data_IF_181510382556
#
_entry.id   IF_181510382556
#
_cell.length_a   1.000
_cell.length_b   1.000
_cell.length_c   1.000
_cell.angle_alpha   90.00
_cell.angle_beta   90.00
_cell.angle_gamma   90.00
#
_symmetry.space_group_name_H-M   'P 1'
#
loop_
_entity.id
_entity.type
_entity.pdbx_description
1 polymer ?
#
# COMPACT_ATOMS: atom_id res chain seq x y z
N UNK A 1 -49.23 12.22 7.75
CA UNK A 1 -48.17 11.18 7.76
C UNK A 1 -48.55 10.08 9.60
N UNK A 2 -48.30 9.20 10.08
CA UNK A 2 -48.38 8.25 11.02
C UNK A 2 -49.56 7.47 11.13
N UNK A 3 -49.96 6.51 9.84
CA UNK A 3 -50.44 5.53 10.35
C UNK A 3 -50.54 4.04 9.33
N UNK A 4 -49.16 4.16 8.69
CA UNK A 4 -49.23 3.48 7.47
C UNK A 4 -47.78 2.70 7.63
N UNK A 5 -46.67 2.79 8.30
CA UNK A 5 -45.65 2.32 9.07
C UNK A 5 -45.89 1.19 9.99
N UNK A 6 -46.75 0.82 10.25
CA UNK A 6 -46.77 -0.20 11.43
C UNK A 6 -47.45 -1.37 10.97
N UNK A 7 -47.42 -1.66 9.72
CA UNK A 7 -48.03 -3.19 9.27
C UNK A 7 -46.83 -4.42 8.39
N UNK A 8 -45.71 -4.00 8.37
CA UNK A 8 -44.20 -4.92 8.32
C UNK A 8 -43.33 -5.57 9.43
N UNK A 9 -44.41 -5.77 10.20
CA UNK A 9 -43.54 -6.27 11.35
C UNK A 9 -43.27 -7.52 11.46
N UNK A 10 -43.98 -8.39 10.68
CA UNK A 10 -44.19 -10.21 10.21
C UNK A 10 -44.04 -10.77 9.33
N UNK A 11 -43.67 -9.92 7.70
CA UNK A 11 -43.55 -10.26 6.84
C UNK A 11 -41.93 -10.82 6.44
N UNK A 12 -42.09 -12.51 6.71
CA UNK A 12 -40.42 -13.30 6.21
C UNK A 12 -40.07 -12.56 5.06
N UNK A 13 -38.93 -12.00 5.00
CA UNK A 13 -38.20 -11.74 3.56
C UNK A 13 -37.64 -12.79 3.27
N UNK A 14 -37.62 -12.98 1.63
CA UNK A 14 -37.70 -14.09 0.86
C UNK A 14 -35.97 -14.58 0.77
N UNK A 15 -34.80 -13.57 0.76
CA UNK A 15 -33.72 -13.88 1.09
C UNK A 15 -33.26 -12.47 1.70
N UNK A 16 -31.61 -12.82 1.93
CA UNK A 16 -30.86 -11.30 2.63
C UNK A 16 -30.39 -10.69 1.62
N UNK A 17 -30.36 -9.20 1.99
CA UNK A 17 -30.29 -8.08 1.01
C UNK A 17 -29.49 -7.02 2.20
N UNK A 18 -28.29 -7.08 1.83
CA UNK A 18 -27.23 -6.68 2.33
C UNK A 18 -27.43 -4.72 1.76
N UNK A 19 -27.63 -3.71 2.60
CA UNK A 19 -27.21 -2.47 1.80
C UNK A 19 -28.89 -1.91 1.43
N UNK A 20 -29.75 -3.12 1.65
CA UNK A 20 -30.90 -2.23 1.18
C UNK A 20 -31.76 -1.08 2.11
N UNK A 21 -32.51 -0.49 1.58
CA UNK A 21 -32.86 1.00 2.06
C UNK A 21 -32.14 2.08 1.30
N UNK A 22 -32.08 3.52 1.96
CA UNK A 22 -31.96 4.79 0.63
C UNK A 22 -30.56 4.73 1.01
N UNK A 23 -29.31 4.67 -0.10
CA UNK A 23 -28.58 5.04 -0.48
C UNK A 23 -28.53 6.65 -0.63
N UNK A 24 -27.11 6.85 -0.71
CA UNK A 24 -26.48 8.06 -0.85
C UNK A 24 -26.00 7.68 -2.45
N UNK A 25 -26.45 8.05 -3.16
CA UNK A 25 -25.72 8.07 -4.74
C UNK A 25 -24.36 8.40 -4.87
N UNK A 26 -23.45 8.45 -4.73
CA UNK A 26 -22.58 9.31 -6.20
C UNK A 26 -22.83 9.23 -7.24
N UNK A 27 -21.61 8.60 -8.13
CA UNK A 27 -21.24 8.84 -9.03
C UNK A 27 -21.70 7.33 -10.25
N UNK A 28 -22.14 6.00 -9.08
CA UNK A 28 -22.25 4.74 -9.55
C UNK A 28 -23.20 3.89 -8.85
N UNK A 29 -23.67 2.72 -9.23
CA UNK A 29 -24.03 2.02 -8.50
C UNK A 29 -24.13 0.45 -8.84
N UNK A 30 -23.33 -0.47 -7.61
CA UNK A 30 -23.75 -1.89 -8.42
C UNK A 30 -24.55 -2.55 -7.45
N UNK A 31 -25.69 -3.13 -8.12
CA UNK A 31 -26.49 -4.48 -7.04
C UNK A 31 -25.88 -5.57 -7.70
N UNK A 32 -25.39 -6.56 -6.70
CA UNK A 32 -24.96 -7.98 -6.82
C UNK A 32 -25.88 -9.12 -6.61
N UNK A 33 -26.12 -9.85 -7.20
CA UNK A 33 -27.18 -10.98 -7.13
C UNK A 33 -26.37 -12.18 -6.65
N UNK A 34 -26.61 -13.43 -5.94
CA UNK A 34 -26.08 -14.90 -5.83
C UNK A 34 -27.66 -15.18 -5.78
N UNK A 35 -27.61 -16.14 -7.08
CA UNK A 35 -28.83 -17.01 -7.27
C UNK A 35 -28.75 -18.83 -6.78
N UNK A 36 -29.87 -19.39 -6.34
CA UNK A 36 -29.60 -20.48 -5.26
C UNK A 36 -29.71 -21.37 -6.94
N UNK A 37 -29.55 -20.98 -7.98
CA UNK A 37 -29.17 -21.85 -9.39
C UNK A 37 -28.84 -20.73 -10.30
N UNK A 38 -27.83 -21.24 -11.46
CA UNK A 38 -27.69 -20.95 -12.20
C UNK A 38 -28.43 -19.77 -13.47
N UNK A 39 -28.64 -19.37 -13.21
CA UNK A 39 -30.20 -18.84 -14.82
C UNK A 39 -29.88 -19.20 -15.64
N UNK A 40 -30.61 -19.67 -16.59
CA UNK A 40 -31.00 -20.05 -17.91
C UNK A 40 -30.92 -18.73 -18.51
N UNK A 41 -30.58 -19.24 -19.92
CA UNK A 41 -30.79 -17.76 -21.16
C UNK A 41 -31.74 -17.28 -21.09
N UNK A 42 -33.22 -18.08 -20.58
CA UNK A 42 -34.52 -17.23 -20.95
C UNK A 42 -34.67 -16.20 -19.24
N UNK A 43 -34.23 -17.05 -18.24
CA UNK A 43 -34.17 -16.15 -17.09
C UNK A 43 -33.17 -14.85 -16.91
N UNK A 44 -32.08 -14.98 -18.08
CA UNK A 44 -31.44 -13.87 -18.00
C UNK A 44 -32.12 -13.11 -19.30
N UNK A 45 -32.32 -13.08 -20.01
CA UNK A 45 -33.14 -12.22 -20.87
C UNK A 45 -34.14 -11.07 -19.81
N UNK A 46 -35.42 -12.19 -19.12
CA UNK A 46 -35.77 -11.46 -18.00
C UNK A 46 -35.72 -10.71 -17.04
N UNK A 47 -34.67 -11.05 -16.27
CA UNK A 47 -33.86 -10.39 -15.45
C UNK A 47 -33.47 -9.19 -16.38
N UNK A 48 -33.03 -9.14 -17.10
CA UNK A 48 -32.57 -8.10 -17.58
C UNK A 48 -33.23 -6.75 -18.16
N UNK A 49 -34.67 -7.36 -19.08
CA UNK A 49 -35.81 -6.41 -19.15
C UNK A 49 -36.65 -6.01 -17.89
N UNK A 50 -36.75 -6.76 -16.66
CA UNK A 50 -36.80 -5.94 -15.23
C UNK A 50 -36.29 -5.36 -14.50
N UNK A 51 -34.88 -4.61 -15.34
CA UNK A 51 -33.84 -4.11 -14.60
C UNK A 51 -34.68 -2.41 -13.96
N UNK A 52 -33.95 -2.03 -13.31
CA UNK A 52 -34.75 -0.42 -12.81
C UNK A 52 -33.85 0.37 -14.30
N UNK A 53 -34.49 1.42 -14.80
CA UNK A 53 -33.74 1.61 -15.87
C UNK A 53 -32.11 2.27 -15.76
N UNK A 54 -32.12 3.10 -14.55
CA UNK A 54 -30.42 3.43 -14.48
C UNK A 54 -29.41 2.15 -14.40
N UNK A 55 -30.11 0.85 -13.99
CA UNK A 55 -29.24 -0.42 -14.25
C UNK A 55 -29.21 -1.05 -15.31
N UNK A 56 -28.30 -1.72 -15.88
CA UNK A 56 -27.99 -1.70 -17.37
C UNK A 56 -27.49 -3.07 -17.53
N UNK A 57 -27.64 -4.23 -16.72
CA UNK A 57 -27.19 -5.62 -16.69
C UNK A 57 -27.36 -6.20 -18.17
N UNK A 58 -26.16 -6.51 -18.82
CA UNK A 58 -26.14 -7.27 -19.86
C UNK A 58 -25.97 -8.66 -19.50
N UNK A 59 -25.99 -9.72 -20.86
CA UNK A 59 -25.82 -11.42 -20.40
C UNK A 59 -24.36 -11.52 -20.54
N UNK A 60 -23.48 -10.86 -20.67
CA UNK A 60 -21.76 -11.28 -19.66
C UNK A 60 -21.68 -10.42 -18.06
N UNK A 61 -22.52 -10.06 -17.49
CA UNK A 61 -22.49 -9.75 -16.00
C UNK A 61 -23.29 -10.87 -15.46
N UNK A 62 -23.30 -11.82 -16.29
CA UNK A 62 -23.66 -13.45 -15.43
C UNK A 62 -22.62 -14.28 -15.26
N UNK A 63 -22.01 -14.50 -14.46
CA UNK A 63 -20.75 -15.75 -13.84
C UNK A 63 -21.51 -16.62 -12.78
N UNK A 64 -21.63 -18.09 -13.68
CA UNK A 64 -22.25 -18.73 -12.86
C UNK A 64 -23.72 -18.64 -11.93
N UNK A 65 -23.60 -18.80 -11.03
CA UNK A 65 -25.10 -17.96 -10.29
C UNK A 65 -24.67 -16.69 -9.61
N UNK A 66 -23.67 -15.82 -9.91
CA UNK A 66 -23.55 -14.37 -10.05
C UNK A 66 -24.37 -13.51 -10.96
N UNK A 67 -24.46 -12.50 -10.74
CA UNK A 67 -24.93 -11.31 -11.46
C UNK A 67 -24.35 -10.44 -11.34
N UNK A 68 -23.53 -9.13 -11.74
CA UNK A 68 -23.05 -8.04 -11.37
C UNK A 68 -23.72 -6.69 -11.77
N UNK A 69 -24.52 -5.94 -11.50
CA UNK A 69 -25.71 -5.51 -12.35
C UNK A 69 -25.08 -3.95 -11.88
N UNK A 70 -24.57 -3.41 -13.11
CA UNK A 70 -24.32 -2.02 -12.87
C UNK A 70 -25.09 -0.93 -13.25
N UNK A 71 -24.96 0.43 -12.56
CA UNK A 71 -25.49 1.71 -13.57
C UNK A 71 -24.88 2.12 -14.92
N UNK A 72 -25.72 2.08 -15.63
CA UNK A 72 -24.71 2.54 -17.02
C UNK A 72 -24.31 4.11 -17.01
N UNK A 73 -22.89 4.06 -16.88
CA UNK A 73 -22.08 5.26 -17.03
C UNK A 73 -21.45 5.92 -15.97
N UNK A 74 -19.92 6.24 -15.73
CA UNK A 74 -19.39 6.44 -14.71
C UNK A 74 -20.12 8.24 -14.44
N UNK A 75 -20.57 8.44 -13.76
CA UNK A 75 -20.73 10.31 -13.05
C UNK A 75 -21.50 10.66 -13.86
N UNK A 76 -22.82 9.59 -13.84
CA UNK A 76 -24.57 10.17 -14.74
C UNK A 76 -25.24 9.52 -13.68
N UNK A 77 -25.30 9.04 -13.00
CA UNK A 77 -26.20 8.57 -12.06
C UNK A 77 -27.29 8.77 -11.73
N UNK A 78 -27.16 10.25 -11.11
CA UNK A 78 -27.77 11.30 -10.69
C UNK A 78 -29.00 11.41 -12.17
N UNK A 79 -28.15 11.49 -12.77
CA UNK A 79 -29.22 12.42 -14.49
C UNK A 79 -29.90 11.08 -14.63
N UNK A 80 -29.37 10.36 -14.67
CA UNK A 80 -30.17 8.60 -15.16
C UNK A 80 -31.43 8.80 -14.51
N UNK A 81 -31.15 8.58 -13.25
CA UNK A 81 -32.39 8.49 -12.08
C UNK A 81 -33.07 9.29 -12.31
N UNK A 82 -32.96 10.73 -11.97
CA UNK A 82 -33.88 11.86 -12.19
C UNK A 82 -34.89 11.95 -14.15
N UNK A 83 -33.87 11.54 -14.89
CA UNK A 83 -34.38 11.48 -16.38
C UNK A 83 -35.02 10.03 -16.61
N UNK A 84 -35.03 9.42 -15.68
CA UNK A 84 -35.82 7.93 -15.51
C UNK A 84 -36.81 8.04 -14.65
N UNK A 85 -37.10 8.89 -13.60
CA UNK A 85 -38.23 8.69 -12.89
C UNK A 85 -39.37 10.20 -12.96
N UNK A 86 -38.30 11.35 -12.72
CA UNK A 86 -39.27 12.49 -13.23
C UNK A 86 -38.19 13.82 -14.15
N UNK A 87 -38.52 13.70 -15.45
CA UNK A 87 -37.59 14.23 -16.37
C UNK A 87 -38.39 15.72 -16.32
N UNK A 88 -39.46 15.98 -16.03
CA UNK A 88 -39.50 17.43 -15.65
C UNK A 88 -39.55 18.24 -13.82
N UNK A 89 -38.96 17.41 -13.34
CA UNK A 89 -38.58 17.97 -11.63
C UNK A 89 -37.28 19.02 -12.12
N UNK A 90 -37.80 20.42 -12.43
CA UNK A 90 -36.81 21.03 -12.21
C UNK A 90 -36.56 21.48 -10.27
N UNK A 91 -35.25 21.36 -10.20
CA UNK A 91 -34.45 21.84 -9.04
C UNK A 91 -35.36 23.10 -8.34
N UNK A 92 -36.91 22.65 -7.36
CA UNK A 92 -37.29 23.66 -6.36
C UNK A 92 -36.69 23.56 -4.94
N UNK A 93 -35.55 24.28 -4.50
CA UNK A 93 -35.29 24.40 -3.56
C UNK A 93 -34.00 23.38 -2.87
N UNK A 94 -32.60 24.55 -3.00
CA UNK A 94 -31.51 24.49 -2.17
C UNK A 94 -31.40 23.42 -1.29
N UNK A 95 -30.86 22.20 -1.70
CA UNK A 95 -30.07 21.58 -0.30
C UNK A 95 -29.25 22.34 0.40
N UNK A 96 -30.15 22.94 1.63
CA UNK A 96 -29.51 23.83 2.45
C UNK A 96 -28.11 24.18 2.23
N UNK A 97 -27.92 25.30 2.11
CA UNK A 97 -26.37 25.41 2.42
C UNK A 97 -26.08 25.87 3.92
N UNK A 98 -25.37 24.30 4.24
CA UNK A 98 -24.47 23.80 5.47
C UNK A 98 -23.39 24.52 4.80
N UNK A 99 -22.85 25.73 5.29
CA UNK A 99 -21.98 26.39 4.49
C UNK A 99 -20.22 25.53 4.94
N UNK A 100 -19.99 24.51 3.22
CA UNK A 100 -19.23 24.03 2.88
C UNK A 100 -18.15 25.01 2.54
N UNK A 101 -17.29 25.24 3.13
CA UNK A 101 -15.79 26.16 3.07
C UNK A 101 -15.10 25.92 1.81
N UNK A 102 -14.97 27.09 0.81
CA UNK A 102 -14.22 27.03 -0.10
C UNK A 102 -13.87 25.97 -0.77
N UNK A 103 -13.88 24.58 -0.87
CA UNK A 103 -13.44 23.87 -1.61
C UNK A 103 -14.04 23.37 -3.07
N UNK A 104 -12.96 23.53 -4.16
CA UNK A 104 -13.93 23.12 -5.21
C UNK A 104 -15.14 23.35 -6.01
N UNK A 105 -14.95 24.47 -6.74
CA UNK A 105 -16.02 24.66 -8.18
C UNK A 105 -16.39 23.50 -8.98
N UNK A 106 -15.79 22.46 -8.81
CA UNK A 106 -16.01 21.00 -9.65
C UNK A 106 -17.12 20.18 -8.93
N UNK A 107 -17.62 20.27 -7.79
CA UNK A 107 -18.63 19.60 -7.23
C UNK A 107 -19.76 19.11 -8.02
N UNK A 108 -19.78 18.15 -8.29
CA UNK A 108 -20.68 17.65 -9.09
C UNK A 108 -21.81 17.93 -8.43
N UNK A 109 -22.92 18.31 -9.59
CA UNK A 109 -23.95 18.88 -8.98
C UNK A 109 -25.13 17.47 -8.90
N UNK A 110 -25.80 17.11 -7.69
CA UNK A 110 -26.12 15.92 -7.65
C UNK A 110 -28.01 16.02 -8.50
N UNK A 111 -28.08 16.08 -9.62
CA UNK A 111 -29.51 16.06 -10.10
C UNK A 111 -30.54 15.41 -10.01
N UNK A 112 -30.48 14.46 -9.41
CA UNK A 112 -31.83 13.72 -8.94
C UNK A 112 -32.72 14.51 -7.70
N UNK A 113 -33.74 14.05 -7.85
CA UNK A 113 -34.86 14.97 -7.12
C UNK A 113 -34.80 13.56 -5.99
N UNK A 114 -35.00 13.80 -4.82
CA UNK A 114 -35.41 12.87 -3.61
C UNK A 114 -36.52 12.20 -4.04
N UNK A 115 -37.49 11.95 -4.70
CA UNK A 115 -38.80 11.89 -5.20
C UNK A 115 -38.30 10.52 -6.27
N UNK A 116 -37.29 11.32 -6.94
CA UNK A 116 -37.01 10.20 -8.05
C UNK A 116 -35.91 9.35 -7.21
N UNK A 117 -35.23 9.70 -6.56
CA UNK A 117 -33.72 8.97 -5.56
C UNK A 117 -35.07 7.64 -4.61
N UNK A 118 -36.25 7.82 -4.29
CA UNK A 118 -37.17 7.07 -3.28
C UNK A 118 -37.83 6.16 -4.44
N UNK A 119 -38.17 6.77 -5.62
CA UNK A 119 -38.65 5.99 -6.60
C UNK A 119 -37.54 4.40 -7.34
N UNK A 120 -36.11 5.61 -7.44
CA UNK A 120 -35.37 4.33 -7.78
C UNK A 120 -34.77 3.16 -7.15
N UNK A 121 -35.08 3.41 -5.50
CA UNK A 121 -35.15 2.79 -4.55
C UNK A 121 -36.10 1.48 -4.48
N UNK A 122 -37.37 2.14 -4.59
CA UNK A 122 -38.31 1.11 -4.70
C UNK A 122 -38.34 0.22 -5.90
N UNK A 123 -37.46 0.56 -6.76
CA UNK A 123 -37.26 -0.53 -7.79
C UNK A 123 -36.56 -1.68 -7.87
N UNK A 124 -35.73 -0.78 -7.44
CA UNK A 124 -34.52 -1.85 -6.88
C UNK A 124 -35.17 -2.96 -6.51
N UNK A 125 -35.48 -2.95 -4.99
CA UNK A 125 -36.25 -4.12 -4.29
C UNK A 125 -37.71 -4.35 -4.76
N UNK A 126 -37.93 -4.04 -5.21
CA UNK A 126 -39.44 -5.03 -6.49
C UNK A 126 -38.73 -5.59 -7.46
N UNK A 127 -37.48 -4.86 -8.30
CA UNK A 127 -36.98 -5.49 -9.37
C UNK A 127 -36.35 -7.31 -8.27
N UNK A 128 -35.66 -6.82 -7.35
CA UNK A 128 -34.93 -8.38 -7.11
C UNK A 128 -35.92 -9.50 -6.15
N UNK A 129 -37.70 -8.91 -5.87
CA UNK A 129 -38.53 -9.52 -5.57
C UNK A 129 -38.95 -10.34 -6.90
N UNK A 130 -39.20 -9.53 -7.65
CA UNK A 130 -39.68 -9.70 -8.91
C UNK A 130 -38.92 -10.93 -9.64
N UNK A 131 -37.55 -11.16 -10.08
CA UNK A 131 -36.66 -12.06 -10.09
C UNK A 131 -36.37 -13.65 -9.42
N UNK A 132 -36.90 -12.71 -8.10
CA UNK A 132 -36.81 -14.19 -6.83
C UNK A 132 -38.04 -14.95 -7.43
N UNK A 133 -38.99 -14.56 -7.55
CA UNK A 133 -40.27 -14.78 -7.85
C UNK A 133 -40.35 -16.43 -9.10
N UNK A 134 -39.37 -16.42 -9.95
CA UNK A 134 -39.09 -17.36 -11.24
C UNK A 134 -37.56 -17.41 -11.51
N UNK A 135 -36.92 -16.85 -10.42
CA UNK A 135 -35.38 -16.89 -10.59
C UNK A 135 -34.88 -17.35 -9.21
N UNK A 136 -34.76 -17.90 -7.95
CA UNK A 136 -34.64 -18.19 -6.37
C UNK A 136 -33.40 -16.91 -6.11
N UNK A 137 -33.18 -16.74 -5.58
CA UNK A 137 -31.97 -15.36 -4.94
C UNK A 137 -31.32 -16.38 -3.59
N UNK A 138 -30.13 -16.45 -3.81
CA UNK A 138 -29.51 -16.87 -2.34
C UNK A 138 -29.40 -15.61 -1.54
N UNK A 139 -28.94 -14.81 -2.04
CA UNK A 139 -27.95 -13.37 -1.58
C UNK A 139 -28.20 -12.25 -2.25
N UNK A 140 -28.87 -11.08 -1.43
CA UNK A 140 -28.57 -10.15 -2.49
C UNK A 140 -27.61 -9.04 -2.05
N UNK A 141 -26.80 -8.01 -2.52
CA UNK A 141 -25.99 -6.75 -2.08
C UNK A 141 -25.85 -5.41 -2.86
N UNK A 142 -25.49 -4.57 -2.18
CA UNK A 142 -25.63 -3.11 -2.73
C UNK A 142 -24.55 -2.60 -2.55
N UNK A 143 -23.48 -2.24 -3.24
CA UNK A 143 -22.66 -0.93 -3.00
C UNK A 143 -22.32 0.35 -2.49
N UNK A 144 -22.08 0.78 -1.61
CA UNK A 144 -22.12 1.63 -0.80
C UNK A 144 -20.96 2.31 -1.18
N UNK A 145 -21.06 3.89 -1.37
CA UNK A 145 -19.67 4.65 -1.86
C UNK A 145 -19.56 5.65 -0.37
N UNK A 146 -19.04 5.22 0.24
CA UNK A 146 -18.87 5.70 1.92
C UNK A 146 -18.68 7.44 1.67
N UNK A 147 -18.08 7.71 1.01
CA UNK A 147 -17.63 8.91 0.37
C UNK A 147 -19.34 10.11 -0.30
N UNK A 148 -20.23 9.31 -0.08
CA UNK A 148 -22.01 9.71 -0.57
C UNK A 148 -22.72 9.90 0.66
N UNK A 149 -22.03 9.95 2.11
CA UNK A 149 -22.27 10.02 2.72
C UNK A 149 -23.34 8.99 3.68
N UNK A 150 -23.42 7.73 3.58
CA UNK A 150 -23.64 6.73 4.35
C UNK A 150 -25.30 6.51 3.91
N UNK A 151 -25.68 4.80 3.80
CA UNK A 151 -26.90 4.60 3.11
C UNK A 151 -28.13 4.42 4.39
N UNK A 152 -28.69 4.77 4.79
CA UNK A 152 -30.40 4.71 5.59
C UNK A 152 -30.49 3.16 5.72
N UNK A 153 -30.02 2.73 5.58
CA UNK A 153 -30.44 0.84 6.17
C UNK A 153 -32.12 0.51 6.36
N UNK A 154 -33.03 -0.28 5.35
CA UNK A 154 -33.86 -0.73 5.63
C UNK A 154 -33.81 -2.11 6.50
N UNK A 155 -35.36 -1.92 7.35
CA UNK A 155 -35.59 -3.22 7.62
C UNK A 155 -34.95 -4.38 7.31
N UNK A 156 -34.60 -4.58 6.55
CA UNK A 156 -34.51 -5.44 4.88
C UNK A 156 -32.97 -5.91 5.65
N UNK A 157 -32.30 -4.58 5.42
CA UNK A 157 -31.10 -5.00 5.37
C UNK A 157 -30.63 -5.55 7.34
N UNK A 158 -31.45 -5.14 8.18
CA UNK A 158 -31.13 -5.53 9.56
C UNK A 158 -31.65 -7.08 10.12
N UNK A 159 -32.98 -7.19 9.34
CA UNK A 159 -32.97 -8.70 8.49
C UNK A 159 -32.27 -10.05 8.44
N UNK A 160 -31.15 -9.00 7.27
CA UNK A 160 -30.67 -9.76 6.60
C UNK A 160 -29.28 -10.30 7.06
N UNK A 161 -29.22 -9.72 8.57
CA UNK A 161 -27.69 -9.54 9.87
C UNK A 161 -27.79 -10.92 10.27
N UNK A 162 -29.18 -10.88 10.15
CA UNK A 162 -29.57 -12.06 11.69
C UNK A 162 -29.39 -13.57 10.49
N UNK A 163 -29.66 -13.45 9.49
CA UNK A 163 -29.66 -15.00 8.48
C UNK A 163 -28.13 -15.13 7.82
N UNK A 164 -27.20 -13.84 7.98
CA UNK A 164 -26.00 -14.31 7.57
C UNK A 164 -24.74 -15.65 7.95
N UNK A 165 -25.23 -15.99 9.31
CA UNK A 165 -24.41 -16.75 10.39
C UNK A 165 -24.69 -17.91 9.37
N UNK A 166 -26.22 -18.27 8.62
CA UNK A 166 -26.14 -19.30 8.43
C UNK A 166 -25.88 -19.68 7.18
N UNK A 167 -25.83 -18.50 6.25
CA UNK A 167 -25.88 -18.39 5.19
C UNK A 167 -24.30 -18.48 5.05
N UNK A 168 -22.82 -18.19 5.58
CA UNK A 168 -22.00 -18.59 5.79
C UNK A 168 -21.43 -19.72 5.90
N UNK A 169 -22.12 -20.39 6.97
CA UNK A 169 -21.95 -21.59 7.73
C UNK A 169 -22.57 -22.93 6.59
N UNK A 170 -23.28 -22.69 5.34
CA UNK A 170 -23.97 -23.22 4.42
C UNK A 170 -23.08 -23.07 3.39
N UNK A 171 -22.29 -22.19 3.09
CA UNK A 171 -20.94 -21.79 2.09
C UNK A 171 -20.05 -22.78 2.81
N UNK A 172 -19.80 -22.92 3.70
CA UNK A 172 -18.62 -23.46 4.32
C UNK A 172 -18.29 -25.04 4.29
N UNK A 173 -19.80 -25.96 4.16
CA UNK A 173 -20.38 -26.95 3.57
C UNK A 173 -20.55 -27.81 2.50
N UNK A 174 -20.60 -26.45 1.27
CA UNK A 174 -20.80 -26.94 -0.03
C UNK A 174 -19.53 -25.96 -0.98
N UNK A 175 -18.45 -26.36 -0.63
CA UNK A 175 -17.36 -25.92 -1.20
C UNK A 175 -17.35 -25.73 -2.91
N UNK A 176 -18.35 -26.86 -3.56
CA UNK A 176 -17.99 -26.54 -4.79
C UNK A 176 -19.13 -25.75 -5.52
N UNK A 177 -20.25 -24.94 -4.46
CA UNK A 177 -20.74 -23.83 -5.04
C UNK A 177 -19.97 -22.91 -5.51
N UNK A 178 -18.81 -22.82 -5.32
CA UNK A 178 -17.89 -21.38 -6.21
C UNK A 178 -16.42 -22.03 -7.09
N UNK A 179 -16.54 -22.83 -7.15
CA UNK A 179 -15.22 -23.86 -7.55
C UNK A 179 -15.64 -23.61 -9.40
N UNK A 180 -16.35 -23.03 -9.89
CA UNK A 180 -16.43 -23.22 -11.20
C UNK A 180 -15.60 -22.58 -12.02
N UNK A 181 -15.61 -21.26 -12.08
CA UNK A 181 -14.22 -20.82 -12.44
C UNK A 181 -14.02 -19.38 -11.63
N UNK A 182 -12.92 -18.60 -11.91
CA UNK A 182 -12.01 -17.73 -11.47
C UNK A 182 -12.85 -15.98 -10.93
N UNK A 183 -13.39 -16.05 -12.18
CA UNK A 183 -15.17 -14.92 -12.18
C UNK A 183 -15.75 -14.81 -11.03
N UNK A 184 -16.55 -16.21 -11.11
CA UNK A 184 -17.50 -16.34 -10.24
C UNK A 184 -17.05 -16.82 -8.72
N UNK A 185 -15.76 -16.67 -8.45
CA UNK A 185 -14.90 -16.79 -6.81
C UNK A 185 -14.69 -15.62 -6.68
N UNK A 186 -14.08 -14.45 -7.48
CA UNK A 186 -14.07 -13.39 -7.32
C UNK A 186 -14.78 -12.38 -6.61
N UNK A 187 -16.34 -12.62 -7.89
CA UNK A 187 -17.24 -12.39 -7.54
C UNK A 187 -18.09 -12.36 -6.20
N UNK A 188 -17.79 -13.97 -5.98
CA UNK A 188 -18.35 -14.16 -4.49
C UNK A 188 -17.46 -13.67 -3.43
N UNK A 189 -16.26 -13.33 -3.88
CA UNK A 189 -15.55 -12.81 -2.66
C UNK A 189 -15.87 -11.42 -2.51
N UNK A 190 -16.05 -10.56 -3.31
CA UNK A 190 -16.62 -9.47 -2.85
C UNK A 190 -18.21 -9.44 -1.99
N UNK A 191 -18.80 -10.18 -2.29
CA UNK A 191 -19.77 -10.79 -1.54
C UNK A 191 -19.90 -11.02 -0.20
N UNK A 192 -19.15 -11.75 0.06
CA UNK A 192 -18.84 -11.98 1.82
C UNK A 192 -17.69 -10.91 2.24
N UNK A 193 -16.70 -9.88 1.45
CA UNK A 193 -16.44 -9.00 2.17
C UNK A 193 -17.30 -7.78 2.39
N UNK A 194 -18.06 -7.84 1.51
CA UNK A 194 -19.29 -7.17 1.80
C UNK A 194 -20.20 -7.18 3.45
N UNK A 195 -20.21 -8.41 3.42
CA UNK A 195 -21.22 -9.23 4.60
C UNK A 195 -20.39 -8.58 5.84
N UNK A 196 -19.20 -8.95 5.57
CA UNK A 196 -18.39 -8.51 6.80
C UNK A 196 -18.25 -6.73 6.66
N UNK A 197 -18.07 -6.00 5.62
CA UNK A 197 -17.65 -4.52 5.97
C UNK A 197 -19.21 -4.11 6.37
N UNK A 198 -20.11 -4.18 5.84
CA UNK A 198 -21.42 -3.66 6.11
C UNK A 198 -21.96 -4.23 7.60
N UNK A 199 -22.15 -5.91 7.47
CA UNK A 199 -22.73 -6.49 8.38
C UNK A 199 -21.94 -6.19 9.98
N UNK A 200 -20.92 -5.64 10.22
CA UNK A 200 -20.11 -5.83 11.35
C UNK A 200 -20.03 -6.51 12.06
N UNK A 201 -19.77 -7.84 11.01
CA UNK A 201 -19.57 -9.32 11.63
C UNK A 201 -18.69 -9.67 11.96
N UNK A 202 -18.16 -9.56 13.15
CA UNK A 202 -16.94 -10.01 13.48
C UNK A 202 -15.87 -10.80 12.93
N UNK A 203 -15.02 -11.52 12.56
CA UNK A 203 -14.50 -12.33 11.52
C UNK A 203 -14.32 -13.95 12.98
N UNK A 204 -14.46 -13.17 13.81
CA UNK A 204 -14.56 -15.04 15.23
C UNK A 204 -15.24 -15.88 14.88
N UNK A 205 -16.37 -15.42 13.87
CA UNK A 205 -17.26 -16.16 13.69
C UNK A 205 -16.98 -17.64 13.09
N UNK A 206 -17.37 -19.23 12.89
CA UNK A 206 -17.53 -20.23 11.80
C UNK A 206 -16.27 -20.29 10.59
N UNK A 207 -15.93 -18.60 9.89
CA UNK A 207 -15.80 -18.57 8.37
C UNK A 207 -13.98 -18.56 8.59
N UNK A 208 -13.82 -19.15 9.62
CA UNK A 208 -12.22 -19.36 9.47
C UNK A 208 -11.30 -20.03 7.97
N UNK A 209 -12.37 -21.20 7.70
CA UNK A 209 -11.85 -22.08 6.70
C UNK A 209 -12.54 -21.07 5.12
N UNK A 210 -13.94 -20.53 4.66
CA UNK A 210 -14.48 -20.01 4.11
C UNK A 210 -13.28 -18.20 3.59
N UNK A 211 -12.96 -18.08 5.06
CA UNK A 211 -12.06 -16.63 4.75
C UNK A 211 -10.65 -16.97 4.60
N UNK A 212 -10.02 -18.10 5.06
CA UNK A 212 -8.75 -18.49 4.23
C UNK A 212 -8.90 -19.18 3.14
N UNK A 213 -10.15 -19.45 2.41
CA UNK A 213 -10.24 -19.89 1.00
C UNK A 213 -10.27 -18.04 0.08
N UNK A 214 -11.34 -17.37 0.57
CA UNK A 214 -11.83 -16.72 -0.29
C UNK A 214 -10.73 -15.29 0.11
N UNK A 215 -9.99 -15.02 0.83
CA UNK A 215 -9.20 -13.79 1.71
C UNK A 215 -8.05 -14.43 2.64
N UNK A 216 -6.68 -15.21 1.70
CA UNK A 216 -6.21 -15.70 2.92
C UNK A 216 -5.43 -14.79 3.53
N UNK A 217 -5.33 -13.42 2.11
CA UNK A 217 -4.77 -12.22 2.86
C UNK A 217 -4.75 -11.75 3.97
N UNK A 218 -6.63 -11.73 4.71
CA UNK A 218 -7.53 -11.05 5.56
C UNK A 218 -6.83 -11.93 7.15
N UNK A 219 -7.11 -13.19 6.32
CA UNK A 219 -6.71 -14.03 7.78
C UNK A 219 -5.08 -14.79 7.70
N UNK A 220 -4.57 -13.88 6.85
CA UNK A 220 -3.17 -13.87 7.08
C UNK A 220 -2.79 -12.71 8.33
N UNK A 221 -3.43 -11.41 7.81
CA UNK A 221 -3.08 -10.24 8.72
C UNK A 221 -3.68 -10.68 10.31
N UNK A 222 -5.32 -10.84 10.27
CA UNK A 222 -5.30 -11.66 11.53
C UNK A 222 -4.41 -12.30 12.25
N UNK A 223 -3.52 -13.06 11.99
CA UNK A 223 -2.92 -14.28 12.49
C UNK A 223 -1.88 -13.11 12.77
N UNK A 224 -0.82 -11.69 12.00
CA UNK A 224 -0.08 -11.73 12.09
C UNK A 224 -0.29 -11.02 13.74
N UNK A 225 -2.00 -10.45 14.04
CA UNK A 225 -1.90 -10.47 15.46
C UNK A 225 -1.95 -10.95 16.64
N UNK A 226 -1.98 -12.31 16.36
CA UNK A 226 -1.69 -13.40 17.05
C UNK A 226 -0.87 -13.60 17.63
N UNK A 227 -0.64 -13.77 19.16
CA UNK A 227 0.61 -13.88 19.64
C UNK A 227 1.43 -15.27 19.55
N UNK A 228 0.79 -15.94 19.06
CA UNK A 228 1.50 -17.67 18.48
C UNK A 228 1.61 -17.88 16.75
N UNK A 229 2.91 -16.74 16.56
CA UNK A 229 3.52 -16.82 15.58
C UNK A 229 3.36 -18.38 14.46
N UNK A 230 3.55 -19.20 14.97
CA UNK A 230 3.64 -20.77 14.41
C UNK A 230 2.45 -21.15 13.76
N UNK A 231 1.27 -20.72 13.96
CA UNK A 231 0.68 -20.56 13.21
C UNK A 231 -0.16 -19.90 12.51
N UNK A 232 0.99 -18.13 11.99
CA UNK A 232 0.57 -17.26 10.93
C UNK A 232 1.78 -17.77 10.03
N UNK A 233 3.13 -18.34 10.18
CA UNK A 233 3.51 -19.03 9.80
C UNK A 233 3.40 -20.39 8.96
N UNK A 234 2.77 -21.36 9.42
CA UNK A 234 2.17 -22.47 9.35
C UNK A 234 1.29 -22.02 8.13
N UNK A 235 -0.08 -20.85 8.06
CA UNK A 235 -0.60 -20.43 7.15
C UNK A 235 -0.08 -20.13 5.99
N UNK A 236 0.94 -18.85 6.09
CA UNK A 236 1.39 -18.58 5.35
C UNK A 236 2.39 -19.67 3.96
N UNK A 237 3.17 -20.36 5.10
CA UNK A 237 3.70 -21.75 4.22
C UNK A 237 2.77 -22.36 3.22
N UNK A 238 1.69 -22.42 3.76
CA UNK A 238 0.10 -23.35 3.36
C UNK A 238 0.11 -22.20 1.87
N UNK A 239 -0.02 -20.55 1.87
CA UNK A 239 -0.55 -20.03 0.62
C UNK A 239 0.44 -19.27 0.61
N UNK A 240 1.45 -19.68 0.57
CA UNK A 240 2.66 -18.80 0.04
C UNK A 240 3.02 -18.75 -1.67
N UNK A 241 2.04 -19.43 -2.84
CA UNK A 241 1.98 -19.55 -3.65
C UNK A 241 0.67 -18.18 -4.57
N UNK A 242 0.20 -17.91 -3.30
CA UNK A 242 -0.40 -16.74 -3.76
C UNK A 242 -0.03 -15.46 -3.59
N UNK A 243 -0.41 -14.73 -4.38
CA UNK A 243 0.09 -13.32 -4.73
C UNK A 243 -0.57 -11.94 -3.79
N UNK A 244 -1.46 -12.37 -3.29
CA UNK A 244 -1.86 -11.27 -2.11
C UNK A 244 -1.45 -11.76 -1.09
N UNK A 245 -1.51 -13.19 -0.88
CA UNK A 245 -0.82 -13.58 0.49
C UNK A 245 0.57 -13.47 0.64
N UNK A 246 1.40 -13.16 -0.49
CA UNK A 246 2.90 -12.85 -0.71
C UNK A 246 3.11 -11.07 -0.48
N UNK A 247 2.18 -10.57 -0.83
CA UNK A 247 1.85 -8.69 -0.88
C UNK A 247 1.57 -8.07 0.73
N UNK A 248 0.75 -9.00 1.13
CA UNK A 248 -0.02 -8.71 2.55
C UNK A 248 1.17 -8.92 3.44
N UNK A 249 1.62 -10.21 3.46
CA UNK A 249 2.97 -10.53 4.21
C UNK A 249 4.53 -9.55 4.33
N UNK A 250 4.33 -9.14 2.93
CA UNK A 250 5.59 -8.25 2.81
C UNK A 250 5.27 -6.55 3.60
N UNK A 251 3.77 -6.23 3.30
CA UNK A 251 3.27 -5.26 3.84
C UNK A 251 3.35 -4.94 5.47
N UNK A 252 2.68 -6.59 6.11
CA UNK A 252 2.49 -6.62 8.17
C UNK A 252 4.16 -6.48 8.36
N UNK A 253 5.28 -7.01 7.60
CA UNK A 253 6.53 -7.40 8.14
C UNK A 253 7.21 -5.69 8.03
N UNK A 254 6.93 -4.51 7.13
CA UNK A 254 6.82 -3.08 7.31
C UNK A 254 6.29 -2.67 8.44
N UNK A 255 5.02 -3.38 9.04
CA UNK A 255 4.61 -2.32 9.98
C UNK A 255 4.78 -3.03 11.36
N UNK A 256 4.89 -3.93 11.54
CA UNK A 256 5.52 -4.47 13.16
C UNK A 256 6.39 -4.07 13.96
N UNK A 257 6.40 -3.69 14.82
CA UNK A 257 6.94 -3.42 16.53
C UNK A 257 8.47 -4.39 15.97
N UNK A 258 9.36 -3.73 15.99
CA UNK A 258 10.45 -4.53 15.00
C UNK A 258 11.78 -5.05 16.53
N UNK A 259 11.15 -5.20 17.55
CA UNK A 259 11.87 -5.19 18.48
C UNK A 259 12.04 -7.38 18.66
N UNK A 260 10.45 -7.85 18.59
CA UNK A 260 10.61 -9.13 18.62
C UNK A 260 10.83 -10.36 17.69
N UNK A 261 11.27 -9.60 16.32
CA UNK A 261 11.79 -10.01 15.06
C UNK A 261 13.18 -10.30 15.28
N UNK A 262 14.01 -9.52 15.74
CA UNK A 262 15.32 -9.53 15.36
C UNK A 262 15.90 -10.69 15.43
N UNK A 263 15.27 -11.84 17.06
CA UNK A 263 16.03 -12.94 17.20
C UNK A 263 15.44 -13.96 15.92
N UNK A 264 14.73 -13.93 15.73
CA UNK A 264 13.94 -14.28 14.44
C UNK A 264 15.05 -14.34 12.46
N UNK A 265 14.89 -13.05 12.41
CA UNK A 265 15.93 -12.94 11.46
C UNK A 265 17.34 -12.90 11.51
N UNK A 266 17.65 -13.41 13.15
CA UNK A 266 19.07 -13.10 13.05
C UNK A 266 19.43 -14.66 13.06
N UNK A 267 18.19 -16.13 12.75
CA UNK A 267 18.25 -16.99 13.03
C UNK A 267 18.61 -17.26 11.35
N UNK A 268 17.08 -16.40 11.08
CA UNK A 268 17.12 -17.02 9.19
C UNK A 268 18.66 -16.19 8.43
N UNK A 269 19.05 -15.18 8.85
CA UNK A 269 20.36 -15.07 8.36
C UNK A 269 21.62 -16.33 8.93
N UNK A 270 21.60 -16.49 10.10
CA UNK A 270 22.36 -17.43 10.07
C UNK A 270 22.23 -19.07 9.22
N UNK A 271 21.30 -19.20 8.93
CA UNK A 271 20.83 -20.10 8.17
C UNK A 271 21.13 -20.04 7.06
N UNK A 272 20.75 -19.36 6.33
CA UNK A 272 21.33 -18.05 5.01
C UNK A 272 22.65 -18.12 4.52
N UNK A 273 23.14 -17.74 5.76
CA UNK A 273 24.60 -17.29 5.34
C UNK A 273 25.91 -18.98 5.84
N UNK A 274 24.92 -19.82 6.49
CA UNK A 274 26.00 -20.89 7.02
C UNK A 274 25.76 -22.16 5.58
N UNK A 275 24.79 -22.22 4.86
CA UNK A 275 24.48 -22.89 3.81
C UNK A 275 25.75 -22.66 2.38
N UNK A 276 26.65 -23.40 2.23
CA UNK A 276 27.91 -22.88 1.60
C UNK A 276 27.17 -23.06 -0.09
N UNK A 277 25.86 -23.10 -0.40
CA UNK A 277 25.19 -22.87 -1.42
C UNK A 277 24.22 -21.94 -1.20
N UNK A 278 23.81 -20.91 -1.09
CA UNK A 278 22.73 -19.47 -0.76
C UNK A 278 22.02 -20.23 -2.03
N UNK A 279 20.11 -20.25 -1.73
CA UNK A 279 19.63 -20.21 -2.56
C UNK A 279 19.36 -18.84 -3.20
N UNK A 280 20.18 -18.09 -4.24
CA UNK A 280 19.63 -16.62 -4.81
C UNK A 280 18.34 -16.12 -4.87
N UNK A 281 17.33 -17.02 -5.09
CA UNK A 281 16.13 -16.70 -5.06
C UNK A 281 15.36 -16.36 -3.63
N UNK A 282 16.28 -16.32 -2.29
CA UNK A 282 15.59 -16.19 -0.89
C UNK A 282 16.16 -15.34 -0.01
N UNK A 283 17.49 -15.20 -0.64
CA UNK A 283 18.44 -14.39 0.25
C UNK A 283 18.32 -12.82 -0.35
N UNK A 284 17.75 -12.47 -1.72
CA UNK A 284 17.39 -11.41 -2.81
C UNK A 284 16.79 -10.30 -1.85
N UNK A 285 15.03 -10.58 -1.38
CA UNK A 285 14.09 -10.23 -1.06
C UNK A 285 14.66 -9.60 0.57
N UNK A 286 15.55 -9.71 1.19
CA UNK A 286 15.75 -10.21 2.79
C UNK A 286 17.17 -9.53 3.01
N UNK A 287 18.19 -9.21 2.24
CA UNK A 287 19.47 -8.57 2.67
C UNK A 287 19.16 -7.68 3.19
N UNK A 288 18.54 -7.00 2.93
CA UNK A 288 18.28 -4.91 3.76
C UNK A 288 17.77 -5.70 4.89
N UNK A 289 16.86 -6.37 5.24
CA UNK A 289 16.11 -6.73 5.89
C UNK A 289 16.77 -7.88 7.78
N UNK A 290 18.32 -8.01 7.10
CA UNK A 290 19.18 -9.01 7.77
C UNK A 290 20.13 -7.79 7.96
N UNK A 291 20.78 -7.20 7.35
CA UNK A 291 21.41 -5.84 7.25
C UNK A 291 21.17 -4.80 8.64
N UNK A 292 19.60 -4.67 8.61
CA UNK A 292 19.02 -4.21 9.22
C UNK A 292 18.90 -4.98 10.79
N UNK A 293 18.40 -6.14 10.58
CA UNK A 293 18.29 -6.71 12.71
C UNK A 293 19.79 -6.79 12.40
N UNK A 294 20.99 -7.05 12.21
CA UNK A 294 22.27 -7.19 12.56
C UNK A 294 23.00 -6.04 13.30
N UNK A 295 22.47 -4.21 12.43
CA UNK A 295 22.58 -3.18 12.91
C UNK A 295 21.48 -2.96 14.36
N UNK A 296 20.66 -3.58 14.57
CA UNK A 296 19.51 -3.10 15.75
C UNK A 296 20.09 -3.77 16.82
N UNK A 297 20.44 -4.75 16.69
CA UNK A 297 21.06 -6.05 17.73
C UNK A 297 22.72 -5.27 18.14
N UNK A 298 23.51 -4.49 17.25
CA UNK A 298 24.86 -3.92 17.45
C UNK A 298 25.83 -5.90 17.26
N UNK A 299 25.06 -6.35 16.10
CA UNK A 299 25.28 -7.68 16.09
C UNK A 299 27.01 -7.88 15.03
N UNK A 300 27.65 -7.21 15.69
CA UNK A 300 29.21 -7.21 14.34
C UNK A 300 29.48 -8.16 13.95
N UNK A 301 29.32 -9.24 14.98
CA UNK A 301 29.80 -10.95 13.49
C UNK A 301 28.44 -11.28 12.67
N UNK A 302 27.36 -11.01 12.35
CA UNK A 302 26.64 -11.14 11.81
C UNK A 302 26.99 -9.88 10.44
N UNK A 303 27.25 -8.87 10.50
CA UNK A 303 27.53 -7.70 9.73
C UNK A 303 28.78 -7.66 9.36
N UNK A 304 29.55 -8.58 9.62
CA UNK A 304 30.93 -8.89 9.40
C UNK A 304 30.75 -10.18 8.43
N UNK A 305 30.64 -11.10 8.88
CA UNK A 305 29.81 -12.12 7.68
C UNK A 305 28.78 -11.84 6.64
N UNK A 306 28.19 -10.62 6.65
CA UNK A 306 27.62 -10.44 5.45
C UNK A 306 28.19 -9.62 4.54
N UNK A 307 28.90 -8.42 4.70
CA UNK A 307 30.25 -7.87 4.14
C UNK A 307 31.21 -8.97 3.50
N UNK A 308 31.53 -10.25 4.35
CA UNK A 308 32.37 -10.92 3.60
C UNK A 308 31.75 -11.33 2.85
N UNK A 309 30.82 -11.93 2.62
CA UNK A 309 29.79 -12.91 1.71
C UNK A 309 29.40 -11.99 0.22
N UNK A 310 28.60 -10.82 0.31
CA UNK A 310 28.39 -10.06 -0.36
C UNK A 310 29.73 -9.33 -0.97
N UNK A 311 30.86 -9.48 -0.26
CA UNK A 311 32.08 -9.29 -1.03
C UNK A 311 33.38 -9.97 -1.96
N UNK A 312 32.65 -11.52 -1.42
CA UNK A 312 33.33 -12.51 -2.00
C UNK A 312 32.88 -12.87 -3.56
N UNK A 313 33.40 -13.02 -4.47
CA UNK A 313 33.76 -12.58 -6.10
C UNK A 313 32.63 -13.66 -6.99
N UNK A 314 32.65 -14.96 -5.94
CA UNK A 314 31.53 -16.14 -6.48
C UNK A 314 30.03 -15.76 -6.69
N UNK A 315 29.95 -14.75 -6.41
CA UNK A 315 28.41 -14.21 -6.56
C UNK A 315 28.14 -13.16 -7.69
N UNK A 316 29.08 -13.02 -9.01
CA UNK A 316 29.13 -12.60 -10.15
C UNK A 316 28.09 -13.12 -11.07
N UNK A 317 27.01 -13.97 -10.79
CA UNK A 317 25.90 -13.54 -11.49
C UNK A 317 25.12 -12.08 -12.09
N UNK A 318 25.45 -11.67 -13.38
CA UNK A 318 25.19 -10.20 -13.48
C UNK A 318 23.64 -10.82 -13.40
N UNK A 319 23.00 -9.69 -12.56
CA UNK A 319 21.14 -9.54 -12.51
C UNK A 319 20.99 -9.60 -14.57
N UNK A 320 19.36 -9.77 -14.63
CA UNK A 320 19.24 -9.23 -16.12
C UNK A 320 19.56 -7.61 -16.60
N UNK A 321 20.00 -6.85 -15.89
CA UNK A 321 20.54 -5.35 -15.95
C UNK A 321 21.65 -5.85 -16.01
N UNK A 322 22.74 -6.37 -15.71
CA UNK A 322 24.38 -6.14 -15.70
C UNK A 322 25.26 -5.81 -15.08
N UNK A 323 24.02 -4.94 -13.55
CA UNK A 323 24.61 -5.03 -12.18
C UNK A 323 24.82 -6.34 -11.39
N UNK A 324 26.18 -6.75 -10.33
CA UNK A 324 26.32 -7.51 -9.72
C UNK A 324 25.60 -7.58 -8.56
N UNK A 325 25.20 -8.25 -8.27
CA UNK A 325 24.06 -8.57 -6.50
C UNK A 325 24.55 -7.83 -5.53
N UNK A 326 26.07 -7.65 -5.68
CA UNK A 326 26.41 -6.84 -4.29
C UNK A 326 26.54 -5.54 -4.18
N UNK A 327 26.50 -5.29 -5.61
CA UNK A 327 26.27 -3.66 -5.87
C UNK A 327 24.44 -3.36 -5.69
N UNK A 328 23.79 -4.08 -6.16
CA UNK A 328 22.07 -4.31 -5.76
C UNK A 328 22.13 -4.05 -4.21
N UNK A 329 22.63 -4.76 -3.85
CA UNK A 329 22.48 -4.67 -2.10
C UNK A 329 22.97 -3.98 -1.50
N UNK A 330 24.23 -3.59 -1.60
CA UNK A 330 25.59 -2.44 -0.83
C UNK A 330 24.29 -1.05 -1.37
N UNK A 331 23.63 -1.13 -2.75
CA UNK A 331 22.81 -0.01 -3.48
C UNK A 331 21.76 0.10 -2.50
N UNK A 332 20.61 -1.16 -2.30
CA UNK A 332 19.46 -0.85 -1.33
C UNK A 332 19.62 -0.96 0.19
N UNK A 333 20.98 -1.29 0.58
CA UNK A 333 21.66 -0.52 2.18
C UNK A 333 20.79 0.84 1.94
N UNK A 334 21.89 1.18 1.35
CA UNK A 334 22.33 2.96 1.49
C UNK A 334 21.13 3.18 0.95
N UNK A 335 19.81 3.02 0.37
CA UNK A 335 18.63 3.77 -0.23
C UNK A 335 17.72 3.29 1.12
N UNK A 336 17.98 2.14 1.72
CA UNK A 336 17.10 2.10 3.63
C UNK A 336 17.73 3.09 4.45
N UNK A 337 18.87 3.54 4.08
CA UNK A 337 19.79 4.32 5.11
C UNK A 337 18.98 5.51 5.16
N UNK A 338 19.28 6.17 3.85
CA UNK A 338 18.45 7.41 3.71
C UNK A 338 16.63 7.32 4.31
N UNK A 339 16.41 6.21 4.15
CA UNK A 339 15.04 6.38 5.03
C UNK A 339 15.11 6.61 5.96
N UNK A 340 16.28 5.87 7.06
CA UNK A 340 16.32 6.08 8.25
C UNK A 340 16.28 7.70 8.39
N UNK A 341 17.48 8.33 7.74
CA UNK A 341 17.81 9.74 7.92
C UNK A 341 16.59 10.22 8.21
N UNK A 342 15.82 10.38 7.11
CA UNK A 342 14.77 11.18 7.22
C UNK A 342 13.28 10.86 8.24
N UNK A 343 13.39 9.90 9.20
CA UNK A 343 13.22 9.53 10.67
C UNK A 343 14.23 10.08 11.44
N UNK A 344 15.06 10.77 11.70
CA UNK A 344 15.98 11.05 12.39
C UNK A 344 16.61 9.69 13.18
N UNK A 345 16.26 8.96 12.61
CA UNK A 345 17.37 7.75 12.91
C UNK A 345 18.82 8.13 12.72
N UNK A 346 19.32 8.27 13.03
CA UNK A 346 20.85 8.93 12.15
C UNK A 346 22.16 8.08 12.86
N UNK A 347 21.78 7.55 13.93
CA UNK A 347 23.05 6.45 14.18
C UNK A 347 22.74 5.45 13.35
N UNK A 348 21.26 4.53 13.20
CA UNK A 348 21.23 3.51 12.69
C UNK A 348 21.53 3.92 11.22
N UNK A 349 21.26 5.25 10.45
CA UNK A 349 21.21 5.21 9.12
C UNK A 349 22.64 5.73 8.80
N UNK A 350 23.62 6.15 9.44
CA UNK A 350 25.30 6.21 9.19
C UNK A 350 25.48 4.86 9.68
N UNK A 351 25.27 4.00 10.57
CA UNK A 351 25.86 2.31 10.11
C UNK A 351 25.68 1.83 9.24
N UNK A 352 24.01 1.45 8.61
CA UNK A 352 23.75 1.53 7.46
C UNK A 352 24.67 1.49 6.41
N UNK A 353 24.64 2.86 6.33
CA UNK A 353 26.01 3.49 5.37
C UNK A 353 27.56 2.61 5.39
N UNK A 354 27.47 2.62 6.71
CA UNK A 354 29.06 2.04 6.93
C UNK A 354 28.83 0.53 6.21
N UNK A 355 28.08 -0.04 6.46
CA UNK A 355 27.72 -1.44 5.94
C UNK A 355 28.05 -1.51 4.71
N UNK A 356 27.10 -1.04 4.13
CA UNK A 356 26.92 -0.36 2.50
C UNK A 356 28.37 -0.21 1.84
N UNK A 357 28.76 0.89 2.31
CA UNK A 357 30.38 1.01 1.87
C UNK A 357 31.42 -0.08 2.17
N UNK A 358 31.32 -0.86 3.12
CA UNK A 358 32.12 -1.68 3.81
C UNK A 358 32.13 -2.84 2.54
N UNK A 359 30.69 -3.34 2.16
CA UNK A 359 31.21 -4.23 1.00
C UNK A 359 31.80 -3.49 -0.57
N UNK A 360 32.24 -4.34 -0.95
CA UNK A 360 33.23 -4.10 -1.87
C UNK A 360 32.91 -5.37 -3.15
N UNK A 361 32.02 -4.32 -4.09
CA UNK A 361 31.63 -5.24 -5.07
C UNK A 361 32.93 -5.68 -5.99
N UNK A 362 33.18 -6.54 -6.63
CA UNK A 362 33.19 -6.93 -7.63
C UNK A 362 33.81 -5.60 -9.11
N UNK A 363 35.23 -5.51 -9.36
CA UNK A 363 35.09 -4.88 -10.73
C UNK A 363 34.57 -5.26 -11.91
N UNK A 364 33.76 -4.68 -12.53
CA UNK A 364 34.14 -3.23 -12.93
C UNK A 364 32.99 -2.84 -12.30
N UNK A 365 31.61 -3.51 -11.20
CA UNK A 365 30.77 -3.00 -10.38
C UNK A 365 31.51 -1.90 -9.81
N UNK A 366 30.02 -0.91 -9.44
CA UNK A 366 30.33 0.47 -8.09
C UNK A 366 28.91 0.41 -7.76
N UNK A 367 29.20 0.68 -6.89
CA UNK A 367 28.10 1.16 -5.78
C UNK A 367 26.91 2.31 -6.70
N UNK A 368 26.09 3.04 -6.31
CA UNK A 368 25.21 4.02 -6.90
C UNK A 368 25.94 5.20 -5.95
N UNK A 369 26.29 6.15 -6.89
CA UNK A 369 26.94 7.36 -6.50
C UNK A 369 26.38 8.12 -5.31
N UNK A 370 24.60 8.07 -5.37
CA UNK A 370 24.36 9.04 -4.44
C UNK A 370 24.15 8.05 -3.01
N UNK A 371 24.70 6.96 -2.89
CA UNK A 371 25.22 6.33 -1.56
C UNK A 371 26.57 6.90 -1.22
N UNK A 372 27.46 7.03 -1.63
CA UNK A 372 28.73 7.70 -1.32
C UNK A 372 28.39 9.29 -0.89
N UNK A 373 27.53 9.91 -1.59
CA UNK A 373 27.24 11.15 -1.50
C UNK A 373 26.57 11.24 -0.05
N UNK A 374 25.28 10.45 -0.06
CA UNK A 374 24.40 10.52 1.19
C UNK A 374 25.70 10.17 2.37
N UNK A 375 25.84 9.05 2.14
CA UNK A 375 27.33 8.47 3.60
C UNK A 375 27.81 9.92 3.92
N UNK A 376 28.12 10.80 3.32
CA UNK A 376 29.01 11.68 3.69
C UNK A 376 27.75 12.65 4.41
N UNK A 377 26.70 13.19 3.88
CA UNK A 377 25.69 13.89 4.50
C UNK A 377 25.24 13.33 5.51
N UNK A 378 25.17 12.13 5.97
CA UNK A 378 24.76 11.71 7.21
C UNK A 378 25.50 12.06 8.37
N UNK A 379 27.04 12.16 8.20
CA UNK A 379 28.17 12.77 8.88
C UNK A 379 27.92 13.85 9.41
N UNK A 380 27.25 15.16 8.82
CA UNK A 380 28.05 16.42 8.92
C UNK A 380 26.94 17.06 9.87
N UNK A 381 27.32 17.41 11.21
CA UNK A 381 26.76 18.06 12.72
C UNK A 381 25.65 18.75 12.14
N UNK A 382 25.73 19.67 11.55
CA UNK A 382 24.97 20.67 11.10
C UNK A 382 23.61 20.01 10.78
N UNK A 383 23.58 18.89 9.48
CA UNK A 383 22.56 18.04 9.38
C UNK A 383 21.76 17.22 10.78
N UNK A 384 22.69 16.25 11.71
CA UNK A 384 22.37 15.34 12.55
C UNK A 384 22.50 15.79 14.20
N UNK A 385 22.88 16.82 14.12
CA UNK A 385 23.07 17.30 15.67
C UNK A 385 24.36 16.48 16.31
N UNK A 386 24.46 15.30 15.96
CA UNK A 386 25.62 13.96 16.39
C UNK A 386 27.13 14.90 16.55
N UNK A 387 28.09 15.03 17.21
CA UNK A 387 29.33 15.29 17.44
C UNK A 387 29.92 15.29 16.73
N UNK A 388 31.01 15.90 16.25
CA UNK A 388 31.86 15.78 15.02
C UNK A 388 33.24 14.78 15.21
N UNK A 389 32.99 13.58 14.61
CA UNK A 389 34.19 12.30 15.35
C UNK A 389 34.85 12.20 13.97
N UNK A 390 36.29 12.72 14.14
CA UNK A 390 37.08 12.65 13.03
C UNK A 390 37.70 11.34 12.11
N UNK A 391 37.74 10.71 12.76
CA UNK A 391 38.11 9.59 12.57
C UNK A 391 37.12 8.69 12.01
N UNK A 392 36.24 8.60 12.27
CA UNK A 392 34.81 8.06 11.81
C UNK A 392 34.94 8.93 10.48
N UNK A 393 34.95 10.39 10.17
CA UNK A 393 34.62 11.23 8.85
C UNK A 393 35.96 10.84 7.65
N UNK A 394 37.29 10.71 8.81
CA UNK A 394 37.88 10.35 7.91
C UNK A 394 38.53 8.69 7.26
N UNK A 395 37.62 8.08 7.82
CA UNK A 395 37.24 6.39 7.06
C UNK A 395 36.09 6.68 6.00
N UNK A 396 34.83 7.25 5.95
CA UNK A 396 33.98 7.30 5.07
C UNK A 396 35.03 8.37 3.94
N UNK A 397 35.41 9.54 4.32
CA UNK A 397 35.95 10.22 3.43
C UNK A 397 36.88 9.56 2.20
N UNK A 398 37.44 8.80 2.87
CA UNK A 398 38.56 7.81 2.33
C UNK A 398 37.98 7.06 0.93
N UNK A 399 36.71 6.18 1.51
CA UNK A 399 36.18 5.18 0.52
C UNK A 399 35.00 6.35 -0.22
N UNK A 400 34.77 7.09 -0.12
CA UNK A 400 33.58 7.89 -1.03
C UNK A 400 34.55 9.18 -1.99
N UNK A 401 35.52 9.69 -1.31
CA UNK A 401 36.24 10.66 -2.49
C UNK A 401 36.88 10.00 -3.96
N UNK A 402 37.25 8.88 -4.03
CA UNK A 402 37.71 8.30 -5.61
C UNK A 402 36.50 8.27 -5.99
N UNK A 403 35.11 8.30 -5.45
CA UNK A 403 34.15 8.29 -6.74
C UNK A 403 33.46 9.63 -7.26
N UNK A 404 33.91 10.45 -6.41
CA UNK A 404 33.03 12.26 -6.51
C UNK A 404 33.58 12.80 -8.46
N UNK A 405 34.60 12.90 -8.63
CA UNK A 405 34.54 12.84 -10.05
C UNK A 405 33.10 11.83 -10.68
N UNK A 406 32.93 11.16 -10.07
CA UNK A 406 31.54 10.71 -10.90
C UNK A 406 30.47 11.30 -10.30
N UNK A 407 30.52 11.81 -9.21
CA UNK A 407 29.25 12.80 -8.68
C UNK A 407 30.05 13.88 -7.81
N UNK A 408 30.00 15.05 -8.48
CA UNK A 408 30.31 15.83 -8.13
C UNK A 408 29.95 16.69 -6.59
N UNK A 409 28.91 16.43 -6.31
CA UNK A 409 28.44 16.77 -5.10
C UNK A 409 28.70 15.72 -3.44
N UNK A 410 29.63 14.67 -3.93
CA UNK A 410 30.54 14.37 -2.85
C UNK A 410 31.87 15.23 -2.65
N UNK A 411 32.46 16.14 -3.19
CA UNK A 411 33.37 17.03 -2.86
C UNK A 411 32.39 17.76 -2.37
N UNK A 412 31.63 18.22 -2.89
CA UNK A 412 30.92 19.72 -1.51
C UNK A 412 30.53 18.59 -0.10
N UNK A 413 29.79 17.68 -0.02
CA UNK A 413 29.65 17.00 1.19
C UNK A 413 31.04 16.81 1.82
N UNK A 414 32.20 16.80 1.20
CA UNK A 414 33.44 16.19 1.79
C UNK A 414 33.65 17.65 2.17
N UNK A 415 33.63 18.88 1.34
CA UNK A 415 33.98 20.28 1.91
C UNK A 415 33.28 20.77 3.26
N UNK A 416 32.25 19.84 3.71
CA UNK A 416 31.44 20.46 4.67
C UNK A 416 32.34 19.85 6.06
N UNK A 417 32.35 18.55 5.83
CA UNK A 417 33.25 17.75 6.75
C UNK A 417 34.54 18.13 7.15
N UNK A 418 35.29 18.67 6.32
CA UNK A 418 36.34 19.09 6.62
C UNK A 418 36.76 20.51 7.23
N UNK A 419 35.30 21.29 6.72
CA UNK A 419 34.99 22.32 7.88
C UNK A 419 34.86 22.28 8.92
N UNK A 420 33.92 21.29 9.57
CA UNK A 420 33.41 20.93 10.88
C UNK A 420 34.68 20.21 11.53
N UNK A 421 36.24 19.96 11.02
CA UNK A 421 36.94 19.05 11.55
C UNK A 421 38.18 20.09 11.47
N UNK A 422 37.66 21.48 11.14
CA UNK A 422 38.79 22.06 11.02
C UNK A 422 40.16 22.20 9.88
N UNK A 423 39.67 21.48 9.08
CA UNK A 423 40.94 21.02 8.31
C UNK A 423 40.74 21.70 6.59
N UNK A 424 40.88 23.55 7.11
CA UNK A 424 40.29 24.23 5.67
C UNK A 424 41.13 23.94 4.39
N UNK A 425 42.60 23.45 3.93
CA UNK A 425 43.18 23.53 3.42
C UNK A 425 42.48 21.97 2.78
N UNK A 426 42.11 20.69 3.20
CA UNK A 426 41.15 20.23 2.31
C UNK A 426 39.82 20.68 1.83
N UNK A 427 39.30 21.37 3.07
CA UNK A 427 37.99 21.84 2.55
C UNK A 427 37.90 22.59 1.25
N UNK A 428 39.40 23.92 1.17
CA UNK A 428 39.38 24.78 -0.14
C UNK A 428 39.84 23.64 -1.58
N UNK A 429 40.57 22.22 -1.11
CA UNK A 429 41.15 21.46 -2.47
C UNK A 429 39.49 21.00 -2.43
N UNK A 430 38.58 20.59 -1.96
CA UNK A 430 37.42 20.23 -2.16
C UNK A 430 36.39 21.06 -2.93
N UNK A 431 36.82 22.67 -2.50
CA UNK A 431 35.67 23.20 -3.43
C UNK A 431 36.48 23.24 -4.72
N UNK A 432 37.63 23.88 -5.20
CA UNK A 432 38.08 23.63 -6.33
C UNK A 432 37.93 22.31 -6.78
N UNK A 433 37.79 21.03 -6.56
CA UNK A 433 37.29 20.09 -7.44
C UNK A 433 36.08 20.43 -7.94
N UNK A 434 34.96 20.36 -6.62
CA UNK A 434 33.89 20.59 -6.95
C UNK A 434 33.53 21.17 -8.23
N UNK A 435 34.20 22.31 -8.30
CA UNK A 435 34.18 23.23 -9.74
C UNK A 435 34.64 22.54 -11.01
N UNK A 436 36.26 22.13 -10.67
CA UNK A 436 36.38 21.31 -11.77
C UNK A 436 35.93 20.37 -12.40
N UNK A 437 35.31 19.59 -11.70
CA UNK A 437 34.76 18.81 -12.05
C UNK A 437 32.81 18.83 -12.76
N UNK A 438 32.66 20.10 -12.88
CA UNK A 438 31.71 21.06 -13.20
C UNK A 438 30.12 20.47 -11.49
N UNK A 439 30.28 20.54 -10.48
CA UNK A 439 29.21 20.60 -10.05
C UNK A 439 28.48 21.11 -10.34
N UNK A 440 26.99 20.69 -10.59
CA UNK A 440 25.82 21.39 -11.05
C UNK A 440 25.51 22.44 -10.28
N UNK A 441 25.47 22.46 -8.77
CA UNK A 441 24.90 23.45 -8.01
C UNK A 441 26.10 24.35 -7.43
N UNK A 442 27.10 25.01 -8.08
CA UNK A 442 27.93 25.99 -7.89
C UNK A 442 27.77 26.95 -6.79
N UNK A 443 26.79 27.40 -7.47
CA UNK A 443 25.93 28.85 -7.04
C UNK A 443 25.65 28.71 -5.61
N UNK A 444 24.99 27.27 -5.30
CA UNK A 444 23.92 26.75 -3.98
C UNK A 444 25.31 26.77 -3.23
N UNK A 445 26.54 26.31 -3.71
CA UNK A 445 27.46 25.45 -2.65
C UNK A 445 28.20 27.08 -2.26
N UNK A 446 27.85 28.23 -3.34
CA UNK A 446 28.58 29.71 -2.52
C UNK A 446 27.79 30.30 -1.65
N UNK A 447 26.47 30.07 -1.99
CA UNK A 447 25.53 31.27 -1.50
C UNK A 447 25.45 30.14 0.45
N UNK A 448 25.26 28.88 0.16
CA UNK A 448 25.63 27.83 1.54
C UNK A 448 26.95 28.30 2.35
N UNK A 449 28.36 28.71 1.34
CA UNK A 449 29.51 29.00 2.23
C UNK A 449 28.95 30.60 2.66
N UNK A 450 28.41 31.81 2.05
CA UNK A 450 28.44 32.76 2.62
C UNK A 450 27.24 32.86 3.92
N UNK A 451 25.67 32.04 3.59
CA UNK A 451 25.21 32.16 4.38
C UNK A 451 25.01 31.54 5.56
N UNK A 452 25.38 29.93 5.70
CA UNK A 452 25.17 29.01 6.51
C UNK A 452 26.27 29.38 7.60
N UNK A 453 26.07 29.16 8.96
CA UNK A 453 27.00 29.78 10.11
C UNK A 453 27.53 28.21 10.52
N UNK A 454 27.16 26.95 10.50
CA UNK A 454 28.56 25.91 9.90
C UNK A 454 29.57 26.44 9.35
N UNK A 455 29.74 27.09 8.33
CA UNK A 455 30.69 27.18 6.96
C UNK A 455 31.64 28.99 7.38
N UNK A 456 30.66 29.72 8.70
CA UNK A 456 31.37 30.78 8.82
C UNK A 456 32.66 30.61 8.80
N UNK A 457 33.81 29.98 9.69
CA UNK A 457 35.08 30.03 9.89
C UNK A 457 35.91 30.14 7.99
N UNK A 458 35.03 29.19 7.46
CA UNK A 458 35.88 28.42 6.25
C UNK A 458 35.35 30.01 5.44
N UNK A 459 34.55 30.20 5.49
CA UNK A 459 34.22 31.69 4.92
C UNK A 459 35.02 33.05 4.86
N UNK A 460 35.85 32.53 6.38
CA UNK A 460 36.35 33.87 6.55
C UNK A 460 38.09 33.20 6.01
N UNK A 461 38.38 31.81 5.78
CA UNK A 461 39.42 31.99 5.51
C UNK A 461 40.35 32.34 4.15
N UNK A 462 41.39 32.93 4.51
CA UNK A 462 41.78 34.13 3.31
C UNK A 462 42.19 33.13 1.85
N UNK A 463 42.83 32.13 1.71
CA UNK A 463 42.99 31.59 0.46
C UNK A 463 41.38 31.74 -0.01
N UNK A 464 40.27 31.23 0.53
CA UNK A 464 38.71 31.34 -0.17
C UNK A 464 38.49 32.90 -0.43
N UNK A 465 38.28 33.86 0.38
CA UNK A 465 38.21 34.74 0.45
C UNK A 465 38.56 35.36 -0.89
N UNK A 466 40.09 35.21 -0.92
CA UNK A 466 40.78 35.73 -2.62
C UNK A 466 39.99 35.13 -3.77
N UNK A 467 39.54 34.03 -3.96
CA UNK A 467 38.55 33.22 -4.42
C UNK A 467 37.21 33.99 -5.10
N UNK A 468 36.45 33.99 -3.82
CA UNK A 468 35.08 33.99 -3.83
C UNK A 468 35.14 36.00 -4.02
N UNK A 469 35.99 36.83 -3.95
CA UNK A 469 35.77 37.95 -4.55
C UNK A 469 36.45 38.31 -5.91
N UNK A 470 36.42 37.18 -6.11
CA UNK A 470 37.04 37.29 -8.10
C UNK A 470 35.27 36.52 -8.97
#
# INVERSE_FOLDING_TARGET
MNQQVALINNQTLPFPFIGAGYGNFDNWIGVYVRFVTRPDDDQIEKIIKLAPPPIKPHPGDFEGRMLNAYSGGYNVLHTNIQEAYDPTAIEEEEIGSGEFDDYDEDMLVFTASRKSLDAFEADIERWLLEIHAFCPIEFAYRTEIEEAGDTRLSNWHYTSLEAIPGLLQKWEQDPGTYQQNERERELFGFAVEAIFHYGQVDFETPSETLIEYLFPELLLEKLFDNPDISKTLAFYRKHRENENVNRSAEQLVINLDMQKEYAKLNRLAEEALDANTPDYSFILPHVDKIAFAAIMENNQPLIDRLVRQLSNRQYGLTSSSGDCASCLYASNIGAYAYKFHYKDAFIQARRLYEIALDIQPPQPCKLSLKVYCNALWILQHDITGLPVDKVLNEKFLAKCLPYAPGNPAIFFNALCLYVEMNEFDKALQCYKQAINYKYNDIQIMKDQIQSEKALAEFKNYPPLKAILNQ
#
